data_IF_482987851302
#
_entry.id   IF_482987851302
#
_cell.length_a   1.000
_cell.length_b   1.000
_cell.length_c   1.000
_cell.angle_alpha   90.00
_cell.angle_beta   90.00
_cell.angle_gamma   90.00
#
_symmetry.space_group_name_H-M   'P 1'
#
loop_
_entity.id
_entity.type
_entity.pdbx_description
1 polymer ?
#
# COMPACT_ATOMS: atom_id res chain seq x y z
N UNK A 1 -8.07 -9.76 -11.47
CA UNK A 1 -8.52 -9.39 -10.11
C UNK A 1 -7.61 -8.82 -9.26
N UNK A 2 -8.10 -7.52 -9.04
CA UNK A 2 -7.34 -6.46 -8.18
C UNK A 2 -7.11 -6.02 -7.28
N UNK A 3 -5.83 -5.65 -6.61
CA UNK A 3 -5.79 -5.66 -5.42
C UNK A 3 -5.56 -4.35 -4.76
N UNK A 4 -6.31 -3.82 -3.62
CA UNK A 4 -6.02 -2.19 -3.21
C UNK A 4 -5.92 -2.18 -2.06
N UNK A 5 -4.56 -1.46 -2.14
CA UNK A 5 -3.87 -1.61 -0.94
C UNK A 5 -3.83 -0.55 -0.24
N UNK A 6 -3.86 0.00 1.17
CA UNK A 6 -4.06 1.12 1.96
C UNK A 6 -3.00 1.25 2.74
N UNK A 7 -1.61 2.45 1.98
CA UNK A 7 -1.09 2.39 2.87
C UNK A 7 -1.33 3.43 4.04
N UNK A 8 -1.55 3.21 5.33
CA UNK A 8 -1.69 4.13 6.46
C UNK A 8 -0.34 4.87 6.91
N UNK A 9 -1.18 6.21 6.87
CA UNK A 9 -0.25 7.07 7.54
C UNK A 9 0.98 7.32 7.27
N UNK A 10 1.22 7.15 5.95
CA UNK A 10 2.94 7.23 5.45
C UNK A 10 3.88 8.42 6.21
N UNK A 11 3.20 9.25 6.72
CA UNK A 11 3.87 10.45 7.40
C UNK A 11 4.34 10.10 8.75
N UNK A 12 3.84 9.08 9.61
CA UNK A 12 4.21 9.11 10.85
C UNK A 12 4.43 7.57 10.42
N UNK A 13 4.68 6.26 10.01
CA UNK A 13 5.08 5.40 10.24
C UNK A 13 6.13 4.91 9.18
N UNK A 14 6.78 5.60 8.81
CA UNK A 14 8.10 5.48 7.69
C UNK A 14 9.30 5.16 8.38
N UNK A 15 9.06 5.04 9.85
CA UNK A 15 10.52 4.62 10.30
C UNK A 15 11.30 3.56 10.08
N UNK A 16 10.06 2.50 10.03
CA UNK A 16 10.72 0.54 10.20
C UNK A 16 10.52 0.14 8.98
N UNK A 17 10.48 0.90 7.65
CA UNK A 17 10.73 0.78 6.29
C UNK A 17 9.31 -0.13 5.70
N UNK A 18 8.38 0.40 6.29
CA UNK A 18 6.91 -0.15 5.68
C UNK A 18 6.65 0.03 4.38
N UNK A 19 7.64 1.06 3.73
CA UNK A 19 7.66 1.40 1.92
C UNK A 19 8.39 0.01 1.73
N UNK A 20 9.03 -0.65 2.03
CA UNK A 20 9.77 -1.79 1.45
C UNK A 20 8.49 -3.07 1.76
N UNK A 21 7.44 -3.03 3.12
CA UNK A 21 6.96 -4.35 3.30
C UNK A 21 6.25 -3.85 1.54
N UNK A 22 5.29 -2.76 1.44
CA UNK A 22 4.57 -2.16 -0.07
C UNK A 22 5.07 -2.60 -0.91
N UNK A 23 6.00 -2.65 -1.12
CA UNK A 23 6.90 -2.57 -2.63
C UNK A 23 6.74 -4.12 -2.65
N UNK A 24 7.43 -5.02 -1.70
CA UNK A 24 7.37 -6.53 -1.54
C UNK A 24 6.06 -6.83 -1.91
N UNK A 25 5.03 -6.57 -1.09
CA UNK A 25 3.40 -7.28 -1.52
C UNK A 25 3.38 -6.74 -2.74
N UNK A 26 3.27 -5.45 -3.57
CA UNK A 26 2.98 -4.99 -4.67
C UNK A 26 4.01 -6.36 -5.50
N UNK A 27 5.24 -6.38 -5.39
CA UNK A 27 5.56 -7.39 -6.63
C UNK A 27 5.28 -8.53 -6.44
N UNK A 28 5.39 -9.26 -5.78
CA UNK A 28 4.31 -10.40 -5.32
C UNK A 28 3.08 -10.69 -6.24
N UNK A 29 2.56 -10.25 -5.39
CA UNK A 29 0.96 -9.63 -6.58
C UNK A 29 1.42 -9.50 -8.08
N UNK A 30 2.47 -8.61 -8.82
CA UNK A 30 2.48 -8.62 -9.83
C UNK A 30 2.84 -9.65 -10.76
N UNK A 31 3.39 -10.58 -9.99
CA UNK A 31 4.11 -12.03 -10.06
C UNK A 31 3.07 -13.23 -10.08
N UNK A 32 2.35 -12.25 -10.42
CA UNK A 32 1.13 -13.46 -9.83
C UNK A 32 -0.21 -13.12 -11.42
N UNK A 33 -0.13 -12.08 -12.18
CA UNK A 33 -0.76 -11.04 -12.45
C UNK A 33 -1.95 -10.70 -12.28
N UNK A 34 -2.01 -9.90 -11.17
CA UNK A 34 -2.65 -9.46 -10.14
C UNK A 34 -2.21 -7.78 -9.90
N UNK A 35 -3.21 -7.01 -10.57
CA UNK A 35 -3.15 -5.58 -10.83
C UNK A 35 -3.12 -5.30 -9.27
N UNK A 36 -2.34 -4.22 -8.87
CA UNK A 36 -2.41 -3.71 -7.62
C UNK A 36 -2.28 -2.21 -7.64
N UNK A 37 -3.17 -1.34 -7.02
CA UNK A 37 -3.28 0.19 -6.53
C UNK A 37 -2.91 0.15 -5.06
N UNK A 38 -2.37 0.93 -4.92
CA UNK A 38 -2.10 1.68 -3.76
C UNK A 38 -2.50 2.88 -3.52
N UNK A 39 -3.39 3.57 -2.52
CA UNK A 39 -3.71 4.61 -1.89
C UNK A 39 -3.19 5.18 -0.71
N UNK A 40 -2.60 6.13 -0.48
CA UNK A 40 -2.33 6.37 1.07
C UNK A 40 -3.43 7.35 1.54
N UNK A 41 -3.14 6.72 3.23
CA UNK A 41 -4.56 7.56 3.75
C UNK A 41 -3.71 8.25 5.42
N UNK A 42 -3.33 9.47 5.32
CA UNK A 42 -2.88 10.27 6.20
C UNK A 42 -4.04 10.69 7.74
N UNK A 43 -3.45 10.88 8.79
CA UNK A 43 -4.18 10.87 9.72
C UNK A 43 -5.75 12.36 9.46
N UNK A 44 -6.91 11.11 9.79
CA UNK A 44 -8.03 12.18 9.51
C UNK A 44 -8.19 12.16 8.25
N UNK A 45 -7.96 11.52 7.51
CA UNK A 45 -8.38 10.85 5.90
C UNK A 45 -8.92 9.99 5.86
N UNK A 46 -9.92 9.48 5.57
CA UNK A 46 -10.62 7.78 4.77
C UNK A 46 -10.00 7.51 3.75
N UNK A 47 -9.47 6.29 3.41
CA UNK A 47 -9.22 5.98 1.92
C UNK A 47 -10.12 6.24 1.32
N UNK A 48 -10.51 6.06 0.22
CA UNK A 48 -11.41 6.47 -1.40
C UNK A 48 -12.22 4.55 -1.20
N UNK A 49 -13.41 4.36 -1.31
CA UNK A 49 -13.81 2.75 -1.49
C UNK A 49 -13.61 2.31 -2.71
#
# INVERSE_FOLDING_TARGET
MDLRICHLYPDLLNLYGDRGNLMALAHRAQWRGIGVHVEESRLGVSPAP
#
